data_IF_572059507282
#
_entry.id   IF_572059507282
#
_cell.length_a   1.000
_cell.length_b   1.000
_cell.length_c   1.000
_cell.angle_alpha   90.00
_cell.angle_beta   90.00
_cell.angle_gamma   90.00
#
_symmetry.space_group_name_H-M   'P 1'
#
loop_
_entity.id
_entity.type
_entity.pdbx_description
1 polymer ?
#
# COMPACT_ATOMS: atom_id res chain seq x y z
N UNK A 1 -31.55 -70.05 -26.35
CA UNK A 1 -31.68 -68.50 -26.63
C UNK A 1 -32.01 -67.48 -26.23
N UNK A 2 -31.83 -67.76 -25.10
CA UNK A 2 -31.91 -66.95 -24.02
C UNK A 2 -30.56 -66.49 -23.09
N UNK A 3 -29.64 -67.28 -23.38
CA UNK A 3 -27.92 -66.61 -22.84
C UNK A 3 -27.48 -65.27 -23.74
N UNK A 4 -28.06 -65.07 -25.01
CA UNK A 4 -27.27 -63.53 -25.62
C UNK A 4 -28.33 -62.63 -25.15
N UNK A 5 -30.18 -62.62 -24.53
CA UNK A 5 -30.28 -61.96 -24.16
C UNK A 5 -30.28 -61.23 -22.73
N UNK A 6 -29.96 -62.15 -21.54
CA UNK A 6 -29.07 -61.77 -20.36
C UNK A 6 -27.65 -60.91 -20.39
N UNK A 7 -27.20 -61.67 -21.55
CA UNK A 7 -25.69 -61.01 -21.78
C UNK A 7 -25.58 -59.39 -22.07
N UNK A 8 -26.52 -59.81 -23.05
CA UNK A 8 -26.81 -57.86 -23.50
C UNK A 8 -27.33 -57.13 -22.54
N UNK A 9 -28.43 -57.55 -21.53
CA UNK A 9 -28.76 -57.09 -20.43
C UNK A 9 -27.68 -56.28 -19.25
N UNK A 10 -27.05 -57.66 -18.84
CA UNK A 10 -25.82 -57.56 -18.19
C UNK A 10 -24.82 -56.22 -18.72
N UNK A 11 -24.31 -56.17 -20.07
CA UNK A 11 -23.35 -55.18 -20.64
C UNK A 11 -24.45 -53.81 -20.69
N UNK A 12 -25.60 -53.70 -20.65
CA UNK A 12 -26.28 -52.92 -20.57
C UNK A 12 -26.24 -51.87 -19.36
N UNK A 13 -26.54 -52.76 -17.99
CA UNK A 13 -26.43 -52.57 -16.74
C UNK A 13 -24.98 -52.17 -16.74
N UNK A 14 -23.68 -53.03 -17.16
CA UNK A 14 -22.57 -52.14 -16.25
C UNK A 14 -22.30 -50.92 -17.50
N UNK A 15 -22.46 -50.54 -18.59
CA UNK A 15 -22.52 -49.64 -19.04
C UNK A 15 -22.90 -48.19 -19.00
N UNK A 16 -24.28 -48.20 -18.69
CA UNK A 16 -25.04 -46.97 -17.57
C UNK A 16 -24.06 -46.79 -16.21
N UNK A 17 -23.71 -48.46 -15.34
CA UNK A 17 -22.97 -48.48 -14.22
C UNK A 17 -21.71 -47.51 -14.33
N UNK A 18 -21.27 -47.70 -15.25
CA UNK A 18 -19.79 -46.80 -15.70
C UNK A 18 -20.27 -45.56 -16.24
N UNK A 19 -20.82 -45.08 -16.78
CA UNK A 19 -21.64 -43.58 -17.23
C UNK A 19 -21.39 -43.13 -15.89
N UNK A 20 -22.84 -43.73 -15.21
CA UNK A 20 -22.57 -43.08 -13.52
C UNK A 20 -21.23 -42.31 -12.91
N UNK A 21 -20.68 -43.68 -12.78
CA UNK A 21 -19.56 -43.61 -12.33
C UNK A 21 -18.61 -42.65 -13.16
N UNK A 22 -18.39 -42.53 -14.43
CA UNK A 22 -17.85 -41.11 -14.90
C UNK A 22 -18.41 -40.04 -14.35
N UNK A 23 -19.69 -39.69 -14.16
CA UNK A 23 -20.29 -38.36 -14.09
C UNK A 23 -19.87 -38.49 -12.80
N UNK A 24 -20.10 -39.07 -11.77
CA UNK A 24 -20.03 -39.01 -10.11
C UNK A 24 -18.55 -38.60 -10.39
N UNK A 25 -17.50 -39.02 -11.05
CA UNK A 25 -15.69 -38.22 -10.79
C UNK A 25 -16.40 -36.64 -11.43
N UNK A 26 -16.60 -36.47 -12.71
CA UNK A 26 -16.77 -34.91 -13.03
C UNK A 26 -17.01 -34.06 -12.13
N UNK A 27 -17.84 -34.59 -11.28
CA UNK A 27 -18.34 -33.39 -10.23
C UNK A 27 -17.72 -33.65 -9.10
N UNK A 28 -17.09 -34.61 -8.77
CA UNK A 28 -16.24 -35.03 -7.19
C UNK A 28 -14.99 -33.49 -7.84
N UNK A 29 -14.42 -34.03 -9.49
CA UNK A 29 -13.05 -33.31 -9.58
C UNK A 29 -13.88 -32.00 -9.67
N UNK A 30 -14.58 -31.08 -10.26
CA UNK A 30 -15.57 -30.17 -10.37
C UNK A 30 -15.50 -29.33 -8.90
N UNK A 31 -15.71 -30.18 -7.97
CA UNK A 31 -16.19 -29.54 -6.44
C UNK A 31 -14.33 -29.32 -5.76
N UNK A 32 -13.63 -30.31 -6.23
CA UNK A 32 -12.65 -29.87 -5.42
C UNK A 32 -11.68 -28.59 -6.35
N UNK A 33 -11.89 -29.04 -7.78
CA UNK A 33 -11.39 -27.36 -8.37
C UNK A 33 -11.97 -26.31 -7.68
N UNK A 34 -13.44 -25.89 -7.37
CA UNK A 34 -14.21 -24.87 -7.04
C UNK A 34 -13.51 -24.31 -5.62
N UNK A 35 -13.58 -25.66 -4.64
CA UNK A 35 -12.77 -25.24 -3.68
C UNK A 35 -11.70 -24.62 -3.52
N UNK A 36 -10.75 -25.26 -4.32
CA UNK A 36 -9.63 -24.76 -4.45
C UNK A 36 -9.18 -23.63 -4.67
N UNK A 37 -10.41 -22.87 -5.57
CA UNK A 37 -9.97 -21.46 -6.15
C UNK A 37 -10.92 -20.48 -5.20
N UNK A 38 -11.74 -21.16 -4.20
CA UNK A 38 -12.22 -20.18 -3.10
C UNK A 38 -11.06 -20.30 -2.01
N UNK A 39 -10.43 -21.35 -1.87
CA UNK A 39 -9.46 -21.05 -0.46
C UNK A 39 -8.56 -19.95 -1.02
N UNK A 40 -7.95 -19.96 -2.19
CA UNK A 40 -7.15 -19.58 -2.68
C UNK A 40 -7.46 -18.02 -2.98
N UNK A 41 -8.48 -17.47 -3.17
CA UNK A 41 -9.28 -16.33 -3.22
C UNK A 41 -9.09 -15.61 -1.92
N UNK A 42 -9.62 -16.49 -1.07
CA UNK A 42 -9.87 -16.21 0.37
C UNK A 42 -8.20 -15.82 0.99
N UNK A 43 -7.66 -16.58 0.88
CA UNK A 43 -6.25 -15.90 1.32
C UNK A 43 -5.49 -14.83 0.34
N UNK A 44 -5.75 -14.36 -0.84
CA UNK A 44 -5.10 -13.29 -1.69
C UNK A 44 -6.35 -12.21 -1.23
N UNK A 45 -7.06 -12.22 -0.73
CA UNK A 45 -8.37 -11.36 0.25
C UNK A 45 -7.97 -10.80 1.11
N UNK A 46 -7.44 -11.12 2.17
CA UNK A 46 -6.49 -11.55 3.35
C UNK A 46 -5.01 -11.05 3.29
N UNK A 47 -4.44 -10.87 2.03
CA UNK A 47 -3.60 -10.58 1.90
C UNK A 47 -3.30 -9.07 1.40
N UNK A 48 -4.69 -8.98 0.24
CA UNK A 48 -4.97 -7.66 -0.29
C UNK A 48 -5.30 -6.16 0.90
N UNK A 49 -6.57 -6.89 2.42
CA UNK A 49 -6.62 -6.22 3.28
C UNK A 49 -5.58 -6.02 4.23
N UNK A 50 -4.73 -6.39 4.71
CA UNK A 50 -3.58 -6.41 5.21
C UNK A 50 -2.68 -5.45 4.86
N UNK A 51 -2.27 -5.62 3.03
CA UNK A 51 -1.51 -4.66 2.49
C UNK A 51 -2.20 -3.04 2.65
N UNK A 52 -3.47 -3.38 2.34
CA UNK A 52 -4.40 -1.74 2.14
C UNK A 52 -4.50 -1.33 3.78
N UNK A 53 -4.27 -2.03 4.75
CA UNK A 53 -4.12 -1.73 5.96
C UNK A 53 -2.57 -1.13 6.48
N UNK A 54 -1.37 -1.87 6.09
CA UNK A 54 -0.16 -1.32 6.09
C UNK A 54 -0.15 0.24 5.34
N UNK A 55 -0.72 0.26 4.31
CA UNK A 55 -0.31 1.22 3.44
C UNK A 55 -1.28 2.82 4.42
N UNK A 56 -2.26 1.69 4.21
CA UNK A 56 -3.32 3.44 5.42
C UNK A 56 -2.24 3.51 6.59
N UNK A 57 -1.97 2.57 7.39
CA UNK A 57 -1.56 3.43 8.87
C UNK A 57 -0.05 4.27 8.34
N UNK A 58 0.47 3.20 7.05
CA UNK A 58 2.36 3.94 6.74
C UNK A 58 1.75 5.36 6.11
N UNK A 59 0.62 5.48 5.25
CA UNK A 59 0.18 6.94 5.15
C UNK A 59 0.02 8.07 5.99
N UNK A 60 -1.13 7.57 6.71
CA UNK A 60 -1.11 8.12 8.11
C UNK A 60 -0.06 8.78 8.72
N UNK A 61 0.96 7.85 9.01
CA UNK A 61 2.04 7.99 9.83
C UNK A 61 2.99 8.96 9.54
N UNK A 62 3.42 9.29 7.85
CA UNK A 62 3.41 9.96 6.99
C UNK A 62 3.11 11.23 7.04
N UNK A 63 2.26 11.58 6.89
CA UNK A 63 1.49 12.64 6.84
C UNK A 63 1.14 13.50 8.43
N UNK A 64 1.19 12.34 9.19
CA UNK A 64 1.71 13.01 10.65
C UNK A 64 2.92 13.03 11.06
N UNK A 65 3.48 12.85 10.60
CA UNK A 65 5.44 13.32 10.53
C UNK A 65 5.62 14.85 9.69
N UNK A 66 4.62 14.68 8.53
CA UNK A 66 4.79 16.28 7.90
C UNK A 66 4.30 17.04 8.57
N UNK A 67 3.49 17.11 9.35
CA UNK A 67 2.50 18.46 9.85
C UNK A 67 3.28 18.80 10.86
N UNK A 68 3.94 17.55 11.49
CA UNK A 68 5.47 17.36 12.86
C UNK A 68 6.03 18.30 12.16
N UNK A 69 6.79 18.05 11.35
CA UNK A 69 8.04 18.92 10.33
C UNK A 69 7.69 20.39 10.17
N UNK A 70 6.84 20.30 9.84
CA UNK A 70 5.72 21.79 9.35
C UNK A 70 5.40 23.11 10.57
N UNK A 71 5.10 22.38 11.37
CA UNK A 71 4.20 23.06 12.18
C UNK A 71 4.95 23.85 13.48
N UNK A 72 5.40 22.37 14.38
CA UNK A 72 6.20 22.79 15.13
C UNK A 72 7.79 23.80 15.20
N UNK A 73 8.31 23.21 14.50
CA UNK A 73 9.79 23.07 14.30
C UNK A 73 10.14 24.70 13.80
N UNK A 74 8.81 24.91 12.60
CA UNK A 74 9.10 26.50 12.13
C UNK A 74 8.34 27.53 13.32
N UNK A 75 7.54 27.41 13.81
CA UNK A 75 7.39 27.63 15.15
C UNK A 75 8.41 28.91 16.37
N UNK A 76 9.08 27.60 16.63
CA UNK A 76 10.10 27.17 17.14
C UNK A 76 11.34 28.03 16.55
N UNK A 77 11.84 27.79 15.79
CA UNK A 77 13.15 28.17 14.98
C UNK A 77 12.58 29.82 14.42
N UNK A 78 11.32 30.23 14.23
CA UNK A 78 11.13 31.53 13.54
C UNK A 78 11.52 31.99 15.29
N UNK A 79 10.69 31.73 16.39
CA UNK A 79 10.97 32.81 17.51
C UNK A 79 12.21 32.71 18.00
N UNK A 80 13.32 31.52 18.39
CA UNK A 80 14.47 31.53 17.98
C UNK A 80 14.86 32.56 17.30
N UNK A 81 15.04 32.69 16.18
CA UNK A 81 15.95 33.85 14.93
C UNK A 81 15.16 35.03 15.23
N UNK A 82 13.98 35.20 15.44
CA UNK A 82 13.85 36.82 16.24
C UNK A 82 14.42 36.55 17.17
N UNK A 83 14.39 36.13 18.05
CA UNK A 83 15.34 36.76 19.31
C UNK A 83 16.62 36.67 19.20
N UNK A 84 17.30 36.16 18.65
CA UNK A 84 18.38 36.22 18.32
C UNK A 84 18.85 37.33 17.36
N UNK A 85 18.58 37.64 16.38
CA UNK A 85 18.24 39.15 15.83
C UNK A 85 18.17 39.87 16.36
N UNK A 86 17.08 40.44 17.51
CA UNK A 86 16.82 41.19 18.49
C UNK A 86 17.78 41.59 19.48
N UNK A 87 18.25 40.14 20.07
CA UNK A 87 19.53 40.41 21.19
C UNK A 87 20.76 40.96 20.39
N UNK A 88 21.19 40.61 18.62
CA UNK A 88 22.44 41.10 17.96
C UNK A 88 22.06 42.72 17.98
N UNK A 89 21.38 43.05 17.54
CA UNK A 89 20.52 44.64 17.43
C UNK A 89 20.80 45.46 18.55
N UNK A 90 20.39 44.73 20.33
CA UNK A 90 20.71 45.15 21.05
C UNK A 90 21.87 45.51 21.47
N UNK A 91 22.90 44.03 21.49
CA UNK A 91 24.22 43.98 21.83
C UNK A 91 24.89 45.53 20.76
N UNK A 92 24.63 45.33 19.55
CA UNK A 92 25.12 46.36 18.70
C UNK A 92 25.07 48.12 19.11
N UNK A 93 23.51 48.41 19.26
CA UNK A 93 23.54 49.55 20.17
C UNK A 93 23.84 49.88 21.62
N UNK A 94 24.31 48.74 22.13
CA UNK A 94 25.05 49.23 23.39
C UNK A 94 26.83 49.32 23.04
N UNK A 95 27.09 48.54 21.89
CA UNK A 95 29.20 48.50 21.16
C UNK A 95 28.92 50.15 20.96
N UNK A 96 27.65 50.71 20.28
CA UNK A 96 27.90 52.09 20.12
C UNK A 96 28.09 52.78 20.86
N UNK A 97 27.26 52.63 22.00
CA UNK A 97 27.17 53.62 23.42
C UNK A 97 28.11 53.39 24.13
N UNK A 98 29.22 51.95 24.48
CA UNK A 98 30.24 51.86 24.72
C UNK A 98 31.39 53.03 24.14
N UNK A 99 31.28 52.60 22.63
CA UNK A 99 32.34 53.66 21.49
C UNK A 99 32.26 54.83 22.10
N UNK A 100 30.98 55.73 22.15
CA UNK A 100 30.63 57.14 22.55
C UNK A 100 31.31 57.50 23.69
N UNK A 101 30.88 56.36 24.68
CA UNK A 101 31.76 57.00 26.04
C UNK A 101 33.43 56.80 26.15
N UNK A 102 33.65 55.84 25.30
CA UNK A 102 34.98 55.76 25.33
C UNK A 102 35.99 57.00 24.79
N UNK A 103 35.20 57.63 24.01
CA UNK A 103 35.40 59.12 23.15
C UNK A 103 35.57 60.02 23.79
N UNK A 104 34.37 60.07 24.74
CA UNK A 104 34.46 61.37 26.37
C UNK A 104 35.44 60.66 27.28
N UNK A 105 35.65 59.71 28.00
CA UNK A 105 36.27 58.74 29.00
C UNK A 105 37.59 57.88 28.34
N UNK A 106 38.94 58.23 28.24
CA UNK A 106 39.19 57.44 27.51
C UNK A 106 39.74 55.91 28.72
N UNK A 107 38.59 55.55 28.95
CA UNK A 107 39.29 54.27 29.53
C UNK A 107 38.90 53.33 28.53
N UNK A 108 40.13 52.87 28.57
CA UNK A 108 40.40 51.37 27.32
C UNK A 108 39.53 50.43 27.86
N UNK A 109 39.18 50.14 28.68
CA UNK A 109 38.10 49.09 28.87
C UNK A 109 36.48 49.06 28.18
N UNK A 110 36.20 50.71 27.98
CA UNK A 110 34.90 50.86 27.62
C UNK A 110 35.07 50.46 26.04
N UNK A 111 36.27 50.53 25.51
CA UNK A 111 36.42 50.35 23.93
C UNK A 111 36.10 48.76 23.71
N UNK A 112 37.01 47.67 24.78
CA UNK A 112 37.18 46.68 24.63
C UNK A 112 35.96 45.84 24.84
N UNK A 113 34.54 46.24 25.90
CA UNK A 113 33.42 45.98 26.06
C UNK A 113 32.75 46.30 24.22
N UNK A 114 33.01 47.63 23.76
CA UNK A 114 32.37 47.48 22.48
C UNK A 114 32.84 46.64 21.73
N UNK A 115 34.21 46.11 21.18
CA UNK A 115 34.60 45.37 20.63
C UNK A 115 33.86 43.80 20.95
N UNK A 116 33.97 43.75 21.94
CA UNK A 116 33.36 42.08 22.33
C UNK A 116 31.88 42.21 21.90
N UNK A 117 30.88 43.40 22.40
CA UNK A 117 29.34 43.27 22.15
C UNK A 117 29.45 43.29 20.48
N UNK A 118 30.14 43.31 19.99
CA UNK A 118 30.20 43.56 18.38
C UNK A 118 30.57 42.35 17.73
N UNK A 119 31.74 41.38 18.55
CA UNK A 119 31.93 40.26 17.92
C UNK A 119 30.44 39.04 18.75
N UNK A 120 29.77 39.37 19.50
CA UNK A 120 28.73 38.68 19.95
C UNK A 120 27.40 38.93 19.02
N UNK A 121 27.11 40.40 18.51
CA UNK A 121 26.09 40.83 17.57
C UNK A 121 26.52 39.84 16.19
N UNK A 122 28.01 39.69 15.55
CA UNK A 122 28.36 39.04 14.60
C UNK A 122 27.86 37.53 15.16
N UNK A 123 28.57 36.92 15.97
CA UNK A 123 28.13 35.38 16.39
C UNK A 123 26.30 35.30 15.99
N UNK A 124 25.65 36.04 16.78
CA UNK A 124 23.99 35.84 17.04
C UNK A 124 23.53 35.88 15.22
N UNK A 125 24.08 37.04 14.65
CA UNK A 125 23.44 37.27 13.44
C UNK A 125 23.95 35.55 12.51
N UNK A 126 25.10 35.26 12.83
CA UNK A 126 25.67 33.88 12.29
C UNK A 126 24.61 32.39 12.33
N UNK A 127 24.53 32.64 13.49
CA UNK A 127 23.95 31.49 14.28
C UNK A 127 22.05 32.07 14.32
N UNK A 128 21.78 33.16 13.75
CA UNK A 128 20.34 33.36 12.82
C UNK A 128 20.43 32.86 11.57
N UNK A 129 21.68 32.38 11.10
CA UNK A 129 21.56 32.57 9.70
C UNK A 129 21.58 30.42 9.65
N UNK A 130 22.24 30.11 10.31
CA UNK A 130 22.31 28.57 10.67
C UNK A 130 20.73 28.33 11.07
N UNK A 131 20.19 28.82 11.74
CA UNK A 131 18.97 28.25 12.05
C UNK A 131 17.85 28.80 10.74
N UNK A 132 17.74 29.73 10.34
CA UNK A 132 17.36 29.66 8.85
C UNK A 132 17.33 28.82 7.82
N UNK A 133 18.38 28.42 7.72
CA UNK A 133 19.06 26.87 7.12
C UNK A 133 18.10 25.69 7.35
N UNK A 134 18.36 25.74 8.99
CA UNK A 134 17.77 24.45 9.40
C UNK A 134 16.54 24.59 9.12
N UNK A 135 15.53 25.65 9.34
CA UNK A 135 14.45 25.93 9.35
C UNK A 135 13.95 25.23 7.70
N UNK A 136 14.62 25.64 6.73
CA UNK A 136 14.90 25.23 4.75
C UNK A 136 14.51 23.77 4.87
N UNK A 137 15.72 23.06 5.84
CA UNK A 137 16.10 21.58 5.55
C UNK A 137 14.69 20.78 5.88
N UNK A 138 14.17 21.49 7.55
CA UNK A 138 13.05 20.92 7.78
C UNK A 138 11.97 20.74 7.10
N UNK A 139 11.26 22.62 6.45
CA UNK A 139 10.33 22.48 5.36
C UNK A 139 10.49 21.26 3.74
N UNK A 140 11.89 21.15 3.92
CA UNK A 140 12.14 20.73 2.66
C UNK A 140 11.54 18.59 2.87
N UNK A 141 12.20 18.62 4.40
CA UNK A 141 11.77 17.10 4.55
C UNK A 141 10.61 16.76 4.45
N UNK A 142 9.57 17.94 5.33
CA UNK A 142 8.10 17.83 5.49
C UNK A 142 7.14 17.61 4.02
N UNK A 143 7.82 18.38 2.57
CA UNK A 143 7.56 18.24 1.34
C UNK A 143 7.80 16.92 0.79
N UNK A 144 8.86 16.14 0.96
CA UNK A 144 9.23 15.20 0.86
C UNK A 144 8.37 14.18 1.51
N UNK A 145 7.71 13.88 2.37
CA UNK A 145 6.80 13.54 3.38
C UNK A 145 5.91 13.64 2.98
N UNK A 146 5.38 14.56 2.60
CA UNK A 146 3.74 14.87 1.86
C UNK A 146 4.09 14.34 0.45
N UNK A 147 4.74 14.50 -0.22
CA UNK A 147 5.28 13.75 -1.32
C UNK A 147 5.17 12.12 -1.26
N UNK A 148 5.47 11.52 -0.13
CA UNK A 148 5.85 10.17 0.16
C UNK A 148 4.00 9.99 0.66
N UNK A 149 4.05 10.48 1.27
CA UNK A 149 2.30 10.24 2.08
C UNK A 149 0.95 10.41 0.49
N UNK A 150 1.47 10.98 -0.57
CA UNK A 150 0.90 11.37 -1.71
C UNK A 150 1.05 10.17 -2.53
N UNK A 151 2.44 9.99 -3.11
CA UNK A 151 2.71 8.35 -3.78
C UNK A 151 2.15 7.22 -3.09
N UNK A 152 2.22 7.16 -1.28
CA UNK A 152 1.42 6.00 -0.34
C UNK A 152 -0.30 5.85 -1.08
N UNK A 153 -0.64 6.73 -1.16
CA UNK A 153 -1.79 6.51 -1.48
C UNK A 153 -2.51 6.15 -2.75
N UNK A 154 -1.53 7.21 -4.33
CA UNK A 154 -1.61 6.15 -5.50
C UNK A 154 -1.19 4.62 -5.24
N UNK A 155 -0.21 4.43 -4.99
CA UNK A 155 -0.11 2.51 -4.47
C UNK A 155 -1.22 1.69 -3.51
N UNK A 156 -2.53 2.11 -2.78
CA UNK A 156 -3.37 2.42 -2.30
C UNK A 156 -4.65 1.93 -3.46
N UNK A 157 -4.50 2.96 -4.32
CA UNK A 157 -5.40 2.73 -5.57
C UNK A 157 -5.08 2.00 -6.36
N UNK A 158 -4.00 1.31 -6.86
CA UNK A 158 -3.35 0.94 -7.90
C UNK A 158 -4.04 -0.60 -7.41
N UNK A 159 -3.58 -0.70 -5.83
CA UNK A 159 -3.89 -2.09 -5.54
C UNK A 159 -4.81 -2.62 -5.39
N UNK A 160 -5.83 -1.67 -4.94
CA UNK A 160 -7.72 -1.22 -4.73
C UNK A 160 -8.27 -2.04 -6.54
N UNK A 161 -7.27 -1.87 -7.57
CA UNK A 161 -8.08 -1.87 -8.76
C UNK A 161 -6.99 -3.25 -9.39
N UNK A 162 -6.40 -3.54 -8.86
CA UNK A 162 -5.45 -5.14 -8.73
C UNK A 162 -6.21 -6.19 -8.07
N UNK A 163 -6.65 -5.98 -7.04
CA UNK A 163 -7.75 -6.58 -6.04
C UNK A 163 -9.04 -6.73 -7.05
N UNK A 164 -9.36 -5.72 -7.77
CA UNK A 164 -10.38 -6.15 -8.57
C UNK A 164 -10.10 -6.76 -9.84
N UNK A 165 -9.66 -6.66 -10.57
CA UNK A 165 -8.90 -7.54 -12.10
C UNK A 165 -8.98 -8.46 -11.29
N UNK A 166 -8.44 -9.24 -10.05
CA UNK A 166 -7.70 -10.34 -9.88
C UNK A 166 -9.10 -11.09 -9.45
N UNK A 167 -10.15 -10.51 -8.88
CA UNK A 167 -11.57 -10.69 -8.28
C UNK A 167 -12.43 -11.21 -9.74
N UNK A 168 -12.17 -10.38 -10.56
CA UNK A 168 -12.79 -10.83 -12.06
C UNK A 168 -12.48 -12.05 -12.56
N UNK A 169 -10.93 -12.11 -12.63
CA UNK A 169 -10.14 -13.22 -12.89
C UNK A 169 -10.68 -14.90 -12.18
N UNK A 170 -10.72 -14.65 -10.92
CA UNK A 170 -11.31 -15.81 -10.00
C UNK A 170 -13.06 -15.87 -10.83
N UNK A 171 -13.60 -15.44 -10.69
CA UNK A 171 -15.09 -15.27 -11.31
C UNK A 171 -14.96 -15.61 -12.41
N UNK A 172 -14.74 -15.48 -13.57
CA UNK A 172 -13.73 -16.13 -14.72
C UNK A 172 -13.39 -17.27 -15.10
N UNK A 173 -12.24 -17.96 -13.85
CA UNK A 173 -12.08 -19.34 -13.63
C UNK A 173 -13.42 -20.58 -13.11
N UNK A 174 -14.02 -20.00 -11.86
CA UNK A 174 -15.11 -20.37 -11.78
C UNK A 174 -16.23 -20.96 -12.89
N UNK A 175 -16.15 -19.91 -13.75
CA UNK A 175 -17.72 -19.59 -14.59
C UNK A 175 -16.93 -21.11 -15.86
N UNK A 176 -15.29 -20.79 -16.10
CA UNK A 176 -15.11 -21.14 -17.38
C UNK A 176 -14.93 -23.17 -16.52
N UNK A 177 -14.59 -23.82 -15.25
CA UNK A 177 -15.11 -24.75 -14.57
C UNK A 177 -15.99 -25.50 -14.77
N UNK A 178 -17.22 -24.07 -14.48
CA UNK A 178 -18.52 -24.88 -14.54
C UNK A 178 -19.41 -25.31 -16.00
N UNK A 179 -18.62 -24.32 -17.14
CA UNK A 179 -19.11 -24.73 -18.24
C UNK A 179 -18.37 -25.99 -18.90
N UNK A 180 -16.70 -26.21 -18.63
CA UNK A 180 -16.44 -27.56 -18.97
C UNK A 180 -16.84 -28.74 -18.08
N UNK A 181 -17.59 -28.43 -16.24
CA UNK A 181 -18.18 -29.58 -16.28
C UNK A 181 -19.94 -29.73 -16.91
N UNK A 182 -20.08 -28.70 -17.16
CA UNK A 182 -21.84 -28.92 -17.68
C UNK A 182 -21.45 -29.93 -19.40
N UNK A 183 -20.47 -29.26 -19.97
CA UNK A 183 -20.08 -30.00 -21.60
C UNK A 183 -19.71 -31.52 -21.17
N UNK A 184 -18.97 -31.97 -20.21
CA UNK A 184 -18.08 -33.03 -19.95
C UNK A 184 -19.52 -33.91 -19.57
N UNK A 185 -20.38 -33.37 -18.36
CA UNK A 185 -21.98 -34.33 -18.26
C UNK A 185 -22.79 -34.39 -19.52
N UNK A 186 -23.07 -33.44 -20.46
CA UNK A 186 -23.91 -33.35 -21.39
C UNK A 186 -22.97 -34.22 -22.76
N UNK A 187 -21.53 -34.59 -23.02
CA UNK A 187 -20.99 -35.60 -23.39
C UNK A 187 -21.66 -36.71 -23.16
N UNK A 188 -21.33 -37.23 -21.76
CA UNK A 188 -21.27 -38.20 -20.83
C UNK A 188 -23.34 -38.59 -21.37
N UNK A 189 -23.84 -37.83 -21.21
CA UNK A 189 -25.23 -38.57 -21.39
C UNK A 189 -26.06 -38.76 -23.11
N UNK A 190 -25.03 -37.71 -23.57
CA UNK A 190 -24.94 -37.86 -25.26
C UNK A 190 -24.46 -39.81 -25.32
N UNK A 191 -23.19 -39.70 -25.08
CA UNK A 191 -22.70 -41.14 -24.68
C UNK A 191 -23.68 -42.68 -24.39
N UNK A 192 -24.60 -42.58 -23.59
CA UNK A 192 -24.87 -43.41 -22.69
C UNK A 192 -26.16 -43.05 -23.94
N UNK A 193 -27.20 -42.11 -24.36
CA UNK A 193 -28.17 -42.08 -25.41
C UNK A 193 -27.87 -42.95 -26.62
N UNK A 194 -26.41 -42.65 -27.32
CA UNK A 194 -26.08 -43.61 -28.18
C UNK A 194 -25.75 -44.92 -28.24
N UNK A 195 -25.33 -45.11 -26.98
CA UNK A 195 -24.92 -46.55 -26.28
C UNK A 195 -26.59 -47.36 -26.37
N UNK A 196 -27.34 -46.44 -25.47
CA UNK A 196 -28.74 -47.13 -25.14
C UNK A 196 -29.14 -47.13 -26.69
N UNK A 197 -29.17 -46.31 -27.66
CA UNK A 197 -30.40 -46.76 -28.68
C UNK A 197 -29.39 -48.10 -29.97
N UNK A 198 -28.41 -47.72 -29.44
CA UNK A 198 -27.70 -49.36 -30.31
C UNK A 198 -27.87 -50.85 -30.00
N UNK A 199 -28.45 -50.34 -27.99
CA UNK A 199 -28.75 -51.66 -27.54
C UNK A 199 -30.00 -52.00 -27.82
N UNK A 200 -31.14 -51.10 -27.87
CA UNK A 200 -32.70 -51.10 -28.30
C UNK A 200 -32.67 -51.49 -30.05
N UNK A 201 -31.83 -50.75 -30.77
CA UNK A 201 -32.40 -51.42 -32.33
C UNK A 201 -31.45 -52.21 -32.87
N UNK A 202 -31.21 -53.06 -32.12
CA UNK A 202 -30.68 -54.53 -32.89
C UNK A 202 -31.56 -55.47 -32.91
N UNK A 203 -32.37 -56.18 -34.20
CA UNK A 203 -33.43 -57.25 -34.38
C UNK A 203 -33.11 -58.29 -33.40
#
# INVERSE_FOLDING_TARGET
MGYYTDLRRILALAGIGLGLLGILLVIIAYLSALSSIGSTQAIVDAQFTNLDAILESGQKAVLNASSGFQDAPNAALGDINDALLAYAESSDGLASSFESMGSILPLGQMDEIGVKLRASAASLRSASLEFASMKGSFNSTATNLEETGVRMGEYRQELAVSHLERSATFDALRATCALVALAAIAGFLALIAIGGALLFDAP
#
